data_IF_508879435232
#
_entry.id   IF_508879435232
#
_cell.length_a   1.000
_cell.length_b   1.000
_cell.length_c   1.000
_cell.angle_alpha   90.00
_cell.angle_beta   90.00
_cell.angle_gamma   90.00
#
_symmetry.space_group_name_H-M   'P 1'
#
loop_
_entity.id
_entity.type
_entity.pdbx_description
1 polymer ?
#
# COMPACT_ATOMS: atom_id res chain seq x y z
N UNK A 1 -35.22 -19.19 18.63
CA UNK A 1 -34.25 -19.63 18.91
C UNK A 1 -34.37 -21.36 18.94
N UNK A 2 -33.41 -22.18 18.08
CA UNK A 2 -33.67 -23.27 18.18
C UNK A 2 -32.40 -24.10 19.28
N UNK A 3 -32.86 -24.68 19.95
CA UNK A 3 -31.65 -25.77 21.14
C UNK A 3 -31.71 -26.69 20.36
N UNK A 4 -30.33 -27.09 20.24
CA UNK A 4 -29.05 -28.33 19.98
C UNK A 4 -28.81 -28.80 21.20
N UNK A 5 -28.96 -30.25 21.67
CA UNK A 5 -27.75 -31.07 22.50
C UNK A 5 -27.02 -31.43 21.81
N UNK A 6 -25.75 -31.88 21.96
CA UNK A 6 -24.54 -32.80 21.70
C UNK A 6 -24.08 -33.48 22.51
N UNK A 7 -24.04 -34.71 22.54
CA UNK A 7 -23.67 -35.39 23.87
C UNK A 7 -22.42 -36.83 22.99
N UNK A 8 -21.50 -36.66 23.72
CA UNK A 8 -20.27 -37.88 23.19
C UNK A 8 -20.32 -38.80 24.06
N UNK A 9 -20.70 -40.36 24.23
CA UNK A 9 -20.42 -41.43 24.36
C UNK A 9 -19.22 -42.39 24.19
N UNK A 10 -18.30 -43.09 25.01
CA UNK A 10 -17.78 -44.01 24.64
C UNK A 10 -18.45 -44.97 24.28
N UNK A 11 -17.48 -45.85 23.68
CA UNK A 11 -18.56 -47.84 23.25
C UNK A 11 -19.03 -47.98 24.61
N UNK A 12 -18.08 -48.26 25.34
CA UNK A 12 -18.18 -48.71 27.18
C UNK A 12 -19.47 -48.13 27.35
N UNK A 13 -19.35 -46.95 27.46
CA UNK A 13 -20.68 -46.28 28.02
C UNK A 13 -22.29 -46.41 27.65
N UNK A 14 -22.19 -47.00 26.08
CA UNK A 14 -23.17 -46.68 25.39
C UNK A 14 -23.84 -48.45 26.13
N UNK A 15 -23.20 -49.87 25.91
CA UNK A 15 -23.56 -50.70 26.19
C UNK A 15 -23.41 -50.88 27.97
N UNK A 16 -23.31 -49.92 28.77
CA UNK A 16 -23.56 -50.18 29.54
C UNK A 16 -25.04 -49.46 30.30
N UNK A 17 -25.59 -48.41 29.28
CA UNK A 17 -26.67 -48.17 29.53
C UNK A 17 -27.86 -48.57 28.91
N UNK A 18 -28.94 -48.89 29.18
CA UNK A 18 -30.04 -50.20 28.14
C UNK A 18 -30.83 -48.64 27.58
N UNK A 19 -31.14 -47.76 27.99
CA UNK A 19 -31.67 -46.63 27.13
C UNK A 19 -30.95 -46.07 26.05
N UNK A 20 -29.27 -45.91 26.13
CA UNK A 20 -28.46 -45.61 24.48
C UNK A 20 -28.61 -46.97 23.91
N UNK A 21 -28.40 -48.22 24.28
CA UNK A 21 -28.71 -49.34 23.37
C UNK A 21 -29.77 -49.50 22.82
N UNK A 22 -31.04 -49.32 23.54
CA UNK A 22 -32.24 -48.98 22.49
C UNK A 22 -32.09 -47.68 21.46
N UNK A 23 -31.94 -46.94 21.48
CA UNK A 23 -31.65 -45.67 20.90
C UNK A 23 -30.91 -46.07 19.62
N UNK A 24 -29.72 -46.61 19.79
CA UNK A 24 -29.02 -47.55 18.96
C UNK A 24 -29.18 -48.56 18.45
N UNK A 25 -30.14 -49.36 18.72
CA UNK A 25 -31.14 -50.42 17.57
C UNK A 25 -32.12 -49.98 16.63
N UNK A 26 -32.57 -48.74 17.73
CA UNK A 26 -33.88 -47.84 16.82
C UNK A 26 -32.63 -47.49 15.28
N UNK A 27 -31.74 -46.76 15.66
CA UNK A 27 -30.92 -46.21 14.69
C UNK A 27 -30.49 -46.81 13.87
N UNK A 28 -30.01 -48.40 14.01
CA UNK A 28 -29.21 -49.47 13.27
C UNK A 28 -30.50 -49.60 12.30
N UNK A 29 -31.78 -50.47 12.81
CA UNK A 29 -32.89 -50.64 12.16
C UNK A 29 -32.93 -49.91 11.04
N UNK A 30 -33.78 -48.48 11.61
CA UNK A 30 -33.78 -47.18 10.80
C UNK A 30 -32.96 -47.09 9.58
N UNK A 31 -31.37 -47.40 9.82
CA UNK A 31 -30.22 -47.30 8.85
C UNK A 31 -30.42 -48.19 7.99
N UNK A 32 -30.15 -49.34 8.20
CA UNK A 32 -30.80 -50.90 7.59
C UNK A 32 -31.69 -51.16 6.30
N UNK A 33 -32.67 -50.60 6.57
CA UNK A 33 -34.16 -50.03 6.03
C UNK A 33 -33.56 -48.85 5.26
N UNK A 34 -33.18 -47.84 5.34
CA UNK A 34 -32.51 -47.13 4.41
C UNK A 34 -31.52 -47.51 2.77
N UNK A 35 -30.44 -48.14 3.50
CA UNK A 35 -29.85 -49.09 2.76
C UNK A 35 -29.85 -49.70 1.64
N UNK A 36 -31.13 -50.67 2.18
CA UNK A 36 -31.90 -51.91 1.29
C UNK A 36 -32.71 -50.78 0.14
N UNK A 37 -32.94 -49.61 0.18
CA UNK A 37 -33.73 -48.81 -0.58
C UNK A 37 -32.56 -47.63 -1.76
N UNK A 38 -31.26 -47.90 -1.04
CA UNK A 38 -30.23 -47.09 -1.37
C UNK A 38 -29.04 -48.03 -2.22
N UNK A 39 -29.67 -48.68 -3.35
CA UNK A 39 -28.42 -49.76 -3.76
C UNK A 39 -27.87 -48.86 -5.37
N UNK A 40 -26.68 -48.67 -4.84
CA UNK A 40 -26.08 -48.55 -5.95
C UNK A 40 -24.70 -47.26 -5.79
N UNK A 41 -23.87 -47.17 -5.43
CA UNK A 41 -22.28 -46.39 -5.34
C UNK A 41 -21.84 -46.02 -3.81
N UNK A 42 -21.32 -46.88 -3.45
CA UNK A 42 -20.31 -46.47 -2.12
C UNK A 42 -20.02 -47.62 -0.78
N UNK A 43 -19.13 -48.61 -1.63
CA UNK A 43 -18.49 -49.56 -0.58
C UNK A 43 -17.25 -48.49 -0.12
N UNK A 44 -17.42 -47.55 0.48
CA UNK A 44 -16.26 -47.63 1.59
C UNK A 44 -15.78 -48.77 2.49
N UNK A 45 -14.52 -49.74 2.12
CA UNK A 45 -14.40 -50.43 2.94
C UNK A 45 -13.09 -49.74 4.02
N UNK A 46 -13.73 -50.45 5.56
CA UNK A 46 -13.54 -49.83 6.73
C UNK A 46 -12.29 -50.68 7.00
N UNK A 47 -11.30 -49.66 6.52
CA UNK A 47 -9.83 -50.05 7.13
C UNK A 47 -9.73 -49.97 8.47
N UNK A 48 -9.57 -52.09 9.00
CA UNK A 48 -8.98 -51.83 10.28
C UNK A 48 -8.24 -51.34 11.04
N UNK A 49 -8.46 -49.97 10.93
CA UNK A 49 -7.02 -48.99 12.38
C UNK A 49 -7.67 -49.18 13.51
N UNK A 50 -7.18 -49.36 14.67
CA UNK A 50 -7.62 -49.50 16.11
C UNK A 50 -7.72 -47.65 16.27
N UNK A 51 -9.15 -47.56 15.79
CA UNK A 51 -9.55 -46.54 15.81
C UNK A 51 -10.40 -45.88 17.04
N UNK A 52 -10.30 -45.12 18.06
CA UNK A 52 -11.59 -45.10 18.96
C UNK A 52 -12.65 -45.17 18.57
N UNK A 53 -13.65 -45.63 18.94
CA UNK A 53 -14.63 -45.37 18.19
C UNK A 53 -15.52 -44.61 19.26
N UNK A 54 -16.31 -43.48 18.64
CA UNK A 54 -17.20 -42.48 19.54
C UNK A 54 -18.39 -42.35 19.01
N UNK A 55 -19.40 -42.80 19.80
CA UNK A 55 -21.02 -42.25 19.43
C UNK A 55 -21.09 -40.78 19.95
N UNK A 56 -21.94 -40.50 19.05
CA UNK A 56 -22.73 -39.12 18.85
C UNK A 56 -24.09 -38.94 18.98
N UNK A 57 -25.14 -38.57 20.25
CA UNK A 57 -25.84 -38.37 20.33
C UNK A 57 -26.60 -36.70 19.78
N UNK A 58 -27.66 -36.64 19.37
CA UNK A 58 -27.93 -35.80 18.86
C UNK A 58 -29.23 -35.08 19.16
N UNK A 59 -29.78 -33.87 19.72
CA UNK A 59 -31.03 -33.71 20.07
C UNK A 59 -31.47 -32.39 19.90
N UNK A 60 -32.12 -32.15 18.61
CA UNK A 60 -32.98 -30.82 18.36
C UNK A 60 -34.20 -30.39 18.86
N UNK A 61 -34.20 -29.23 19.35
CA UNK A 61 -35.50 -28.71 19.63
C UNK A 61 -35.45 -27.46 18.83
N UNK A 62 -36.70 -27.12 18.12
CA UNK A 62 -37.40 -25.92 17.64
C UNK A 62 -37.89 -24.80 18.01
N UNK A 63 -37.72 -24.13 18.52
CA UNK A 63 -38.87 -23.21 19.60
C UNK A 63 -39.74 -22.56 18.52
N UNK A 64 -40.61 -23.05 18.16
CA UNK A 64 -41.70 -23.02 17.24
C UNK A 64 -42.85 -21.78 17.63
N UNK A 65 -42.55 -20.45 17.13
CA UNK A 65 -43.98 -19.32 17.58
C UNK A 65 -44.41 -18.89 16.25
N UNK A 66 -45.50 -19.35 16.51
CA UNK A 66 -46.49 -19.00 15.34
C UNK A 66 -47.62 -18.63 15.71
N UNK A 67 -48.73 -17.81 15.20
CA UNK A 67 -50.13 -17.41 15.38
C UNK A 67 -51.14 -18.69 15.60
N UNK A 68 -50.49 -19.68 15.23
CA UNK A 68 -51.04 -20.90 14.83
C UNK A 68 -51.19 -22.03 16.11
N UNK A 69 -51.95 -22.21 16.41
CA UNK A 69 -52.03 -22.79 18.21
C UNK A 69 -51.16 -24.31 17.91
N UNK A 70 -51.93 -24.96 16.53
CA UNK A 70 -51.62 -26.50 15.70
C UNK A 70 -50.10 -26.35 15.77
N UNK A 71 -49.63 -25.73 15.32
CA UNK A 71 -48.11 -25.68 14.64
C UNK A 71 -47.21 -25.54 15.60
N UNK A 72 -47.79 -24.73 16.49
CA UNK A 72 -46.89 -24.37 18.25
C UNK A 72 -46.70 -25.54 19.15
N UNK A 73 -48.08 -26.61 18.99
CA UNK A 73 -48.05 -27.82 19.62
C UNK A 73 -47.26 -28.95 18.71
N UNK A 74 -47.05 -29.19 17.30
CA UNK A 74 -46.51 -30.32 16.97
C UNK A 74 -45.99 -29.65 15.86
N UNK A 75 -44.95 -28.39 16.30
CA UNK A 75 -43.69 -28.38 15.70
C UNK A 75 -43.04 -29.42 14.18
N UNK A 76 -42.84 -28.89 12.92
CA UNK A 76 -41.91 -30.32 11.89
C UNK A 76 -40.67 -30.37 12.43
N UNK A 77 -40.21 -31.51 11.92
CA UNK A 77 -39.01 -32.26 12.22
C UNK A 77 -38.01 -30.97 11.76
N UNK A 78 -36.74 -30.80 12.67
CA UNK A 78 -35.60 -30.37 12.40
C UNK A 78 -34.60 -30.91 11.74
N UNK A 79 -34.24 -31.08 10.38
CA UNK A 79 -33.42 -31.19 9.89
C UNK A 79 -32.16 -30.83 10.49
N UNK A 80 -31.01 -31.98 11.11
CA UNK A 80 -29.63 -31.22 11.44
C UNK A 80 -28.97 -32.06 10.31
N UNK A 81 -27.47 -30.77 9.64
CA UNK A 81 -26.34 -31.28 9.02
C UNK A 81 -25.16 -30.79 9.40
N UNK A 82 -24.45 -32.15 9.59
CA UNK A 82 -23.02 -31.96 10.64
C UNK A 82 -21.92 -32.21 10.01
N UNK A 83 -20.84 -31.46 9.87
CA UNK A 83 -19.60 -31.68 9.19
C UNK A 83 -18.62 -31.96 9.86
N UNK A 84 -18.02 -33.17 9.97
CA UNK A 84 -16.98 -33.95 10.11
C UNK A 84 -15.73 -33.81 9.49
N UNK A 85 -15.17 -32.38 9.51
CA UNK A 85 -13.98 -32.21 8.37
C UNK A 85 -13.14 -32.57 9.43
N UNK A 86 -11.80 -33.44 8.86
CA UNK A 86 -10.63 -33.32 9.79
C UNK A 86 -9.80 -32.31 9.95
N UNK A 87 -9.28 -31.73 10.92
CA UNK A 87 -8.49 -30.37 11.13
C UNK A 87 -7.09 -30.86 10.61
N UNK A 88 -6.19 -30.06 9.97
CA UNK A 88 -4.97 -29.87 10.01
C UNK A 88 -4.58 -28.77 10.77
N UNK A 89 -3.39 -29.48 12.05
CA UNK A 89 -2.71 -29.06 13.23
C UNK A 89 -3.83 -28.03 13.86
N UNK A 90 -5.44 -28.70 14.18
CA UNK A 90 -6.12 -27.75 14.86
C UNK A 90 -6.26 -26.85 15.04
N UNK A 91 -6.30 -26.25 13.67
CA UNK A 91 -6.44 -24.82 13.20
C UNK A 91 -7.50 -24.90 11.51
N UNK A 92 -6.97 -25.26 10.99
CA UNK A 92 -7.56 -25.26 9.81
C UNK A 92 -8.54 -26.90 9.34
N UNK A 93 -9.60 -26.35 8.59
CA UNK A 93 -10.32 -27.97 8.07
C UNK A 93 -9.68 -27.98 6.75
N UNK A 94 -9.20 -29.85 6.49
CA UNK A 94 -8.71 -30.23 5.38
C UNK A 94 -9.31 -29.73 4.03
N UNK A 95 -10.67 -29.72 3.85
CA UNK A 95 -11.68 -29.21 2.65
C UNK A 95 -10.89 -27.66 2.33
N UNK A 96 -10.42 -26.67 3.07
CA UNK A 96 -9.90 -25.63 2.95
C UNK A 96 -8.69 -25.19 2.44
N UNK A 97 -7.89 -26.23 2.38
CA UNK A 97 -6.60 -26.36 1.58
C UNK A 97 -6.29 -26.18 -0.11
N UNK A 98 -7.29 -26.67 -0.84
CA UNK A 98 -7.43 -26.74 -1.86
C UNK A 98 -7.72 -25.39 -2.24
N UNK A 99 -8.80 -23.75 -1.73
CA UNK A 99 -8.84 -22.48 -1.47
C UNK A 99 -7.93 -21.83 -1.68
N UNK A 100 -6.77 -22.04 -0.18
CA UNK A 100 -5.40 -21.67 0.43
C UNK A 100 -4.70 -21.63 -0.99
N UNK A 101 -4.34 -23.02 -1.37
CA UNK A 101 -3.04 -23.36 -2.26
C UNK A 101 -3.51 -22.13 -3.39
N UNK A 102 -4.99 -22.18 -4.14
CA UNK A 102 -5.60 -21.61 -5.20
C UNK A 102 -5.05 -19.58 -4.89
N UNK A 103 -5.37 -19.38 -3.49
CA UNK A 103 -4.88 -18.07 -3.24
C UNK A 103 -3.44 -17.47 -3.11
N UNK A 104 -2.97 -18.72 -2.58
CA UNK A 104 -1.34 -18.49 -2.55
C UNK A 104 -1.07 -18.24 -3.90
N UNK A 105 -1.81 -19.32 -5.28
CA UNK A 105 -0.41 -18.73 -6.39
C UNK A 105 -1.34 -17.96 -6.75
N UNK A 106 -2.37 -17.26 -6.67
CA UNK A 106 -2.93 -15.97 -7.45
C UNK A 106 -2.15 -15.27 -6.34
N UNK A 107 -2.20 -14.70 -5.36
CA UNK A 107 -1.34 -13.69 -5.08
C UNK A 107 0.26 -13.95 -5.75
N UNK A 108 1.18 -14.62 -5.70
CA UNK A 108 2.34 -14.68 -6.47
C UNK A 108 2.00 -14.14 -7.34
N UNK A 109 1.01 -14.67 -8.27
CA UNK A 109 0.99 -14.55 -9.69
C UNK A 109 0.76 -13.29 -9.95
N UNK A 110 -0.03 -12.78 -9.16
CA UNK A 110 -0.21 -11.03 -9.03
C UNK A 110 0.52 -10.09 -8.84
N UNK A 111 1.54 -10.85 -7.98
CA UNK A 111 2.89 -10.31 -7.98
C UNK A 111 3.64 -9.43 -8.54
N UNK A 112 3.88 -11.27 -9.54
CA UNK A 112 4.62 -10.94 -10.82
C UNK A 112 4.52 -10.08 -11.64
N UNK A 113 2.82 -9.94 -12.40
CA UNK A 113 2.29 -9.39 -12.87
C UNK A 113 2.78 -7.53 -12.79
N UNK A 114 2.41 -7.74 -11.47
CA UNK A 114 2.52 -5.83 -11.00
C UNK A 114 4.27 -5.72 -11.52
N UNK A 115 5.23 -6.33 -10.85
CA UNK A 115 6.71 -6.10 -10.91
C UNK A 115 7.06 -5.94 -12.76
N UNK A 116 6.64 -7.15 -13.50
CA UNK A 116 6.50 -6.90 -14.46
C UNK A 116 5.74 -5.87 -15.48
N UNK A 117 4.40 -4.95 -15.19
CA UNK A 117 4.07 -4.14 -16.00
C UNK A 117 4.69 -2.77 -15.23
N UNK A 118 5.06 -3.14 -14.03
CA UNK A 118 5.72 -1.78 -13.55
C UNK A 118 7.67 -1.39 -14.47
N UNK A 119 7.94 -2.69 -14.71
CA UNK A 119 9.53 -2.89 -15.08
C UNK A 119 9.22 -2.32 -17.08
N UNK A 120 8.12 -2.90 -17.34
CA UNK A 120 7.35 -2.53 -18.59
C UNK A 120 7.30 -1.03 -18.79
N UNK A 121 6.85 -0.34 -18.08
CA UNK A 121 6.25 1.12 -17.33
C UNK A 121 7.59 2.06 -17.72
N UNK A 122 8.44 1.97 -17.03
CA UNK A 122 9.62 2.39 -16.30
C UNK A 122 10.20 2.35 -18.00
N UNK A 123 10.58 1.25 -18.82
CA UNK A 123 11.31 1.60 -20.05
C UNK A 123 10.21 2.43 -21.03
N UNK A 124 9.43 2.90 -21.12
CA UNK A 124 8.47 3.88 -21.59
C UNK A 124 8.36 4.90 -20.87
N UNK A 125 9.30 5.53 -19.94
CA UNK A 125 9.09 6.58 -19.21
C UNK A 125 9.66 7.65 -20.17
N UNK A 126 9.25 8.73 -20.81
CA UNK A 126 9.30 9.83 -21.80
C UNK A 126 10.54 10.23 -21.43
N UNK A 127 11.40 10.56 -22.46
CA UNK A 127 12.99 11.14 -22.27
C UNK A 127 12.39 12.77 -21.36
N UNK A 128 13.49 12.99 -20.43
CA UNK A 128 13.25 13.99 -19.62
C UNK A 128 13.00 15.37 -20.23
N UNK A 129 11.48 16.06 -20.42
CA UNK A 129 11.15 16.68 -21.94
C UNK A 129 11.95 17.84 -21.79
N UNK A 130 12.67 18.16 -20.79
CA UNK A 130 13.22 19.63 -20.63
C UNK A 130 15.01 19.26 -21.35
N UNK A 131 15.04 18.12 -21.27
CA UNK A 131 16.65 17.88 -21.24
C UNK A 131 17.42 18.19 -23.08
N UNK A 132 16.67 18.31 -23.85
CA UNK A 132 15.94 18.11 -25.65
C UNK A 132 16.00 19.51 -26.28
N UNK A 133 15.32 20.11 -24.94
CA UNK A 133 14.64 21.19 -25.34
C UNK A 133 15.87 22.40 -25.76
N UNK A 134 15.36 23.29 -26.79
CA UNK A 134 16.49 24.61 -27.87
C UNK A 134 16.18 26.03 -26.27
N UNK A 135 17.15 26.30 -26.13
CA UNK A 135 17.36 27.42 -24.84
C UNK A 135 16.41 28.51 -25.39
N UNK A 136 16.13 28.64 -26.31
CA UNK A 136 14.95 29.47 -27.08
C UNK A 136 13.82 29.39 -26.11
N UNK A 137 12.92 28.42 -25.66
CA UNK A 137 12.32 27.71 -25.71
C UNK A 137 12.08 27.43 -24.19
N UNK A 138 13.07 27.19 -23.78
CA UNK A 138 13.07 28.03 -21.85
C UNK A 138 13.24 29.04 -21.92
N UNK A 139 13.86 29.84 -22.66
CA UNK A 139 13.47 31.20 -22.03
C UNK A 139 12.32 32.07 -22.28
N UNK A 140 11.54 31.27 -23.16
CA UNK A 140 10.26 31.22 -23.52
C UNK A 140 9.17 31.34 -22.32
N UNK A 141 9.49 29.81 -21.84
CA UNK A 141 8.56 29.48 -20.75
C UNK A 141 9.10 30.35 -19.09
N UNK A 142 10.33 30.56 -19.56
CA UNK A 142 10.26 31.51 -18.13
C UNK A 142 9.93 32.72 -18.39
N UNK A 143 9.91 33.39 -19.38
CA UNK A 143 9.10 34.91 -19.84
C UNK A 143 7.65 34.92 -19.90
N UNK A 144 7.01 33.99 -19.42
CA UNK A 144 5.49 33.81 -19.12
C UNK A 144 5.12 32.97 -17.39
N UNK A 145 6.32 32.87 -16.70
CA UNK A 145 6.17 32.86 -15.28
C UNK A 145 6.27 33.66 -14.97
N UNK A 146 5.73 33.62 -13.64
CA UNK A 146 5.56 34.40 -12.73
C UNK A 146 6.73 34.48 -11.80
N UNK A 147 7.57 35.96 -10.90
CA UNK A 147 8.45 35.50 -10.16
C UNK A 147 8.87 34.48 -9.21
N UNK A 148 8.14 34.21 -8.65
CA UNK A 148 8.57 33.42 -7.36
C UNK A 148 8.50 31.80 -8.18
N UNK A 149 7.49 31.99 -9.56
CA UNK A 149 7.78 30.29 -10.15
C UNK A 149 8.72 30.11 -10.96
N UNK A 150 9.40 31.42 -11.45
CA UNK A 150 10.71 31.44 -12.30
C UNK A 150 12.12 31.37 -11.62
N UNK A 151 11.99 31.54 -9.83
CA UNK A 151 12.78 31.30 -8.90
C UNK A 151 12.82 29.99 -8.97
N UNK A 152 11.92 29.20 -8.52
CA UNK A 152 11.54 27.68 -8.15
C UNK A 152 11.98 26.94 -9.42
N UNK A 153 11.57 27.57 -10.65
CA UNK A 153 11.81 26.56 -12.10
C UNK A 153 13.70 26.57 -11.77
N UNK A 154 13.82 27.66 -12.03
CA UNK A 154 15.19 28.18 -12.76
C UNK A 154 16.31 27.41 -11.22
N UNK A 155 15.87 27.57 -9.78
CA UNK A 155 16.74 26.80 -8.84
C UNK A 155 16.84 25.20 -9.12
N UNK A 156 15.58 24.60 -9.47
CA UNK A 156 15.18 23.44 -9.83
C UNK A 156 15.95 22.88 -11.24
N UNK A 157 16.28 23.49 -12.31
CA UNK A 157 17.43 23.33 -13.39
C UNK A 157 18.35 24.27 -13.55
N UNK A 158 18.61 24.51 -12.46
CA UNK A 158 20.07 25.55 -12.57
C UNK A 158 21.15 24.37 -12.95
N UNK A 159 21.31 23.50 -13.22
CA UNK A 159 22.50 22.53 -13.90
C UNK A 159 22.12 22.60 -15.27
N UNK A 160 20.64 23.32 -15.99
CA UNK A 160 20.60 23.48 -17.25
C UNK A 160 21.34 24.93 -17.70
N UNK A 161 20.16 25.65 -16.85
CA UNK A 161 20.90 27.30 -17.25
C UNK A 161 22.64 27.23 -16.91
N UNK A 162 23.49 27.01 -16.35
CA UNK A 162 24.57 27.03 -16.11
C UNK A 162 25.23 26.20 -17.34
N UNK A 163 24.95 25.51 -18.11
CA UNK A 163 25.44 24.83 -19.06
C UNK A 163 25.11 25.76 -20.46
N UNK A 164 24.31 26.48 -20.47
CA UNK A 164 23.93 27.79 -21.08
C UNK A 164 24.25 28.97 -21.27
N UNK A 165 25.49 29.03 -20.12
CA UNK A 165 25.78 30.85 -19.34
C UNK A 165 25.11 31.53 -19.00
N UNK A 166 22.98 31.12 -18.57
CA UNK A 166 22.16 31.83 -18.47
C UNK A 166 21.73 31.96 -16.82
N UNK A 167 22.75 31.50 -16.06
CA UNK A 167 22.90 31.23 -14.42
C UNK A 167 24.25 31.84 -14.27
N UNK A 168 24.38 32.93 -13.25
CA UNK A 168 25.26 32.55 -12.89
C UNK A 168 25.91 31.90 -12.39
N UNK A 169 27.65 31.86 -12.55
CA UNK A 169 28.79 30.75 -11.54
C UNK A 169 28.59 31.36 -10.35
N UNK A 170 28.39 30.62 -9.90
CA UNK A 170 28.53 30.43 -8.24
C UNK A 170 29.45 30.21 -7.99
N UNK A 171 30.61 31.52 -7.89
CA UNK A 171 32.13 30.82 -7.11
C UNK A 171 32.34 30.31 -5.89
N UNK A 172 33.49 28.96 -5.55
CA UNK A 172 33.31 28.43 -4.85
C UNK A 172 33.03 29.33 -3.26
N UNK A 173 33.58 30.71 -2.93
CA UNK A 173 33.76 31.64 -2.02
C UNK A 173 32.25 31.97 -1.89
N UNK A 174 31.71 32.17 -2.82
CA UNK A 174 30.12 32.64 -2.90
C UNK A 174 29.23 31.21 -2.12
N UNK A 175 29.61 30.17 -2.61
CA UNK A 175 28.99 28.95 -1.79
C UNK A 175 29.20 29.02 -0.41
N UNK A 176 30.11 29.24 -0.13
CA UNK A 176 30.98 28.79 1.30
C UNK A 176 30.29 29.92 2.13
N UNK A 177 30.13 31.51 1.84
CA UNK A 177 29.44 31.92 2.58
C UNK A 177 27.87 32.21 2.42
N UNK A 178 27.23 31.47 1.51
CA UNK A 178 25.45 31.12 1.28
C UNK A 178 25.39 29.81 2.47
N UNK A 179 26.27 29.21 2.48
CA UNK A 179 26.42 27.65 3.73
C UNK A 179 26.24 27.81 4.50
N UNK A 180 27.16 28.68 5.11
CA UNK A 180 27.61 29.20 6.10
C UNK A 180 26.50 30.31 7.01
N UNK A 181 26.30 30.86 5.97
CA UNK A 181 24.93 32.02 6.19
C UNK A 181 23.27 31.49 6.44
N UNK A 182 23.31 30.60 5.44
CA UNK A 182 21.88 29.41 5.42
C UNK A 182 21.87 28.58 6.71
N UNK A 183 23.06 28.34 7.23
CA UNK A 183 23.01 27.38 8.69
C UNK A 183 22.66 27.97 10.17
N UNK A 184 22.85 29.24 9.44
CA UNK A 184 22.02 29.85 11.26
C UNK A 184 21.05 31.24 11.04
N UNK A 185 20.30 30.54 11.87
CA UNK A 185 18.83 31.30 11.91
C UNK A 185 19.41 32.38 12.60
N UNK A 186 19.47 33.79 11.93
CA UNK A 186 19.41 34.77 12.35
C UNK A 186 18.10 35.63 13.14
N UNK A 187 18.57 35.84 14.01
CA UNK A 187 17.10 36.45 14.95
C UNK A 187 17.54 38.03 14.28
N UNK A 188 16.18 38.36 14.08
CA UNK A 188 15.83 39.95 13.28
C UNK A 188 16.97 40.83 13.90
N UNK A 189 18.18 41.26 13.37
CA UNK A 189 19.18 42.35 13.42
C UNK A 189 18.45 43.51 13.09
N UNK A 190 17.53 44.36 13.81
CA UNK A 190 17.42 45.87 12.94
C UNK A 190 18.63 46.58 12.61
N UNK A 191 18.75 46.62 11.11
CA UNK A 191 19.59 47.97 11.11
C UNK A 191 20.21 47.83 9.43
N UNK A 192 19.66 46.32 8.81
CA UNK A 192 19.71 46.70 7.61
C UNK A 192 18.23 47.22 6.45
N UNK A 193 18.32 47.89 5.95
CA UNK A 193 17.11 48.61 5.10
C UNK A 193 17.26 47.77 4.35
N UNK A 194 15.99 46.46 4.61
CA UNK A 194 15.14 45.81 4.04
C UNK A 194 14.08 46.10 3.11
N UNK A 195 14.56 46.27 2.12
CA UNK A 195 13.45 46.39 0.98
C UNK A 195 12.33 45.77 1.03
N UNK A 196 11.00 46.56 0.75
CA UNK A 196 10.13 45.51 1.23
C UNK A 196 9.81 44.76 -0.22
N UNK A 197 8.89 43.20 0.08
CA UNK A 197 8.88 42.14 -0.39
C UNK A 197 8.30 42.84 -1.85
N UNK A 198 7.30 44.03 -2.20
CA UNK A 198 6.68 44.44 -3.19
C UNK A 198 7.63 44.82 -3.90
N UNK A 199 8.85 45.76 -3.52
CA UNK A 199 9.53 46.44 -3.98
C UNK A 199 10.78 45.63 -4.86
N UNK A 200 10.83 44.30 -4.07
CA UNK A 200 11.50 43.35 -4.76
C UNK A 200 11.01 42.47 -6.02
N UNK A 201 9.74 42.40 -5.74
CA UNK A 201 8.86 41.60 -6.76
C UNK A 201 8.55 42.48 -7.91
N UNK A 202 8.62 43.89 -7.68
CA UNK A 202 8.41 44.83 -8.87
C UNK A 202 10.07 44.92 -9.74
N UNK A 203 11.06 44.83 -8.84
CA UNK A 203 12.09 44.93 -9.38
C UNK A 203 12.44 44.02 -9.74
N UNK A 204 12.14 42.49 -10.00
CA UNK A 204 12.04 41.14 -10.68
C UNK A 204 11.03 41.23 -11.60
N UNK A 205 10.09 41.73 -11.38
CA UNK A 205 9.06 41.67 -12.89
C UNK A 205 9.95 42.75 -14.01
N UNK A 206 10.05 43.82 -13.51
CA UNK A 206 11.21 44.25 -14.70
C UNK A 206 12.49 44.25 -15.05
N UNK A 207 13.05 43.13 -15.02
CA UNK A 207 14.41 42.39 -15.31
C UNK A 207 14.44 41.23 -16.22
N UNK A 208 15.20 41.30 -16.77
CA UNK A 208 14.75 39.67 -18.11
C UNK A 208 14.84 38.53 -17.26
N UNK A 209 14.20 37.45 -17.80
CA UNK A 209 14.59 36.18 -16.79
C UNK A 209 15.98 35.54 -16.33
N UNK A 210 17.62 36.34 -17.08
CA UNK A 210 18.87 35.99 -16.41
C UNK A 210 18.96 36.79 -15.10
N UNK A 211 18.78 38.11 -15.50
CA UNK A 211 19.20 39.42 -14.70
C UNK A 211 18.32 38.96 -13.56
N UNK A 212 16.77 38.45 -13.70
CA UNK A 212 16.35 38.31 -12.13
C UNK A 212 16.68 36.74 -11.56
N UNK A 213 17.36 35.85 -11.89
CA UNK A 213 18.07 34.81 -11.53
C UNK A 213 19.19 35.43 -10.77
N UNK A 214 20.43 36.24 -11.58
CA UNK A 214 21.30 36.98 -11.29
C UNK A 214 20.96 37.14 -10.02
N UNK A 215 20.18 38.66 -9.90
CA UNK A 215 19.81 39.32 -8.87
C UNK A 215 19.13 38.44 -7.54
N UNK A 216 18.62 37.50 -8.01
CA UNK A 216 18.11 36.79 -6.58
C UNK A 216 18.98 35.60 -6.53
N UNK A 217 20.07 35.65 -6.57
CA UNK A 217 21.19 34.80 -6.11
C UNK A 217 21.74 35.78 -5.63
N UNK A 218 22.01 36.84 -6.25
CA UNK A 218 23.28 37.60 -5.28
C UNK A 218 22.42 38.63 -3.93
N UNK A 219 20.79 38.21 -3.90
CA UNK A 219 20.09 38.33 -2.80
C UNK A 219 19.50 37.34 -2.18
N UNK A 220 20.10 36.60 -2.20
CA UNK A 220 18.54 35.09 -1.78
C UNK A 220 18.93 35.05 -0.69
N UNK A 221 19.60 35.47 0.02
CA UNK A 221 18.99 35.02 1.46
C UNK A 221 17.81 36.33 2.14
N UNK A 222 18.14 37.28 1.62
CA UNK A 222 16.72 38.16 1.67
C UNK A 222 15.52 37.60 1.23
N UNK A 223 15.79 36.80 -0.03
CA UNK A 223 14.21 36.40 -1.00
C UNK A 223 14.35 35.21 -0.25
N UNK A 224 14.46 34.31 0.37
CA UNK A 224 14.44 33.61 1.13
C UNK A 224 13.90 33.56 2.49
N UNK A 225 14.32 34.35 3.28
CA UNK A 225 13.92 35.02 4.71
C UNK A 225 12.27 35.43 4.47
N UNK A 226 11.87 36.20 2.90
CA UNK A 226 10.73 36.32 2.16
C UNK A 226 9.81 35.26 1.90
N UNK A 227 10.23 34.35 1.83
CA UNK A 227 9.43 33.45 1.14
C UNK A 227 9.45 33.45 -0.53
N UNK A 228 10.15 34.00 -0.90
CA UNK A 228 10.30 34.05 -2.41
C UNK A 228 11.28 33.10 -2.91
N UNK A 229 12.29 32.91 -2.90
CA UNK A 229 13.42 31.97 -2.69
C UNK A 229 13.54 30.44 -2.20
N UNK A 230 13.50 29.36 -3.16
CA UNK A 230 13.18 27.96 -2.39
C UNK A 230 14.41 28.11 -1.49
N UNK A 231 14.33 27.22 -0.15
CA UNK A 231 14.69 27.09 0.94
C UNK A 231 15.94 26.15 0.29
N UNK A 232 17.39 26.21 0.56
CA UNK A 232 18.65 26.05 0.36
C UNK A 232 18.33 24.48 1.32
N UNK A 233 17.99 23.20 0.65
CA UNK A 233 18.02 22.22 1.31
C UNK A 233 19.06 21.55 1.23
N UNK A 234 19.83 21.32 1.73
CA UNK A 234 21.15 20.10 2.15
C UNK A 234 21.82 19.78 0.60
N UNK A 235 20.75 18.93 0.14
CA UNK A 235 20.43 18.28 -1.34
C UNK A 235 20.62 19.29 -2.42
N UNK A 236 20.25 20.12 -2.53
CA UNK A 236 20.29 20.95 -3.22
C UNK A 236 21.77 22.13 -3.59
N UNK A 237 22.40 22.07 -1.87
CA UNK A 237 24.21 22.35 -1.80
C UNK A 237 24.56 21.28 -2.21
N UNK A 238 24.51 20.44 -2.10
CA UNK A 238 25.16 19.11 -2.55
C UNK A 238 25.69 19.25 -4.01
N UNK A 239 24.58 19.32 -4.70
CA UNK A 239 24.06 18.99 -6.12
C UNK A 239 25.45 20.81 -6.75
N UNK A 240 24.79 21.56 -5.79
CA UNK A 240 25.57 22.95 -6.47
C UNK A 240 26.64 22.54 -6.11
N UNK A 241 27.55 22.28 -5.63
CA UNK A 241 28.75 21.99 -5.35
C UNK A 241 29.36 21.12 -6.20
N UNK A 242 28.57 20.45 -7.21
CA UNK A 242 29.09 19.47 -7.65
C UNK A 242 28.96 20.04 -9.20
N UNK A 243 28.35 20.97 -9.39
CA UNK A 243 27.93 21.46 -10.71
C UNK A 243 28.95 22.45 -11.24
N UNK A 244 29.19 23.69 -9.11
CA UNK A 244 30.63 24.21 -9.19
C UNK A 244 31.88 23.85 -9.59
N UNK A 245 32.20 22.41 -9.18
CA UNK A 245 33.15 21.70 -9.68
C UNK A 245 33.71 20.87 -10.90
N UNK A 246 32.47 21.17 -11.72
CA UNK A 246 32.23 20.76 -12.91
C UNK A 246 32.43 22.26 -13.79
N UNK A 247 32.92 23.41 -13.76
CA UNK A 247 32.82 24.92 -14.24
C UNK A 247 33.39 24.34 -15.51
N UNK A 248 33.20 24.83 -16.33
CA UNK A 248 33.60 25.11 -18.26
C UNK A 248 34.49 24.89 -18.37
N UNK A 249 35.74 25.01 -17.56
CA UNK A 249 37.31 24.68 -18.00
C UNK A 249 37.85 23.55 -18.13
N UNK A 250 36.60 22.63 -18.03
CA UNK A 250 37.17 20.92 -18.15
C UNK A 250 36.77 20.48 -19.63
N UNK A 251 36.30 21.14 -20.53
CA UNK A 251 35.98 21.03 -21.90
C UNK A 251 37.17 21.59 -22.99
N UNK A 252 38.10 22.19 -21.99
CA UNK A 252 39.14 22.72 -23.37
C UNK A 252 40.36 21.84 -23.27
N UNK A 253 40.35 20.46 -23.01
CA UNK A 253 41.42 19.37 -23.18
C UNK A 253 40.98 18.16 -23.27
N UNK A 254 39.84 17.82 -24.46
CA UNK A 254 39.95 16.82 -25.08
C UNK A 254 39.68 16.64 -26.48
#
# INVERSE_FOLDING_TARGET
MTHFLLESFKVTDVFDSPALLQDLSIYAEERQISLLGEDLTGSSEPTAVKQSALFLRIQSVASFYTTNKELMQYPPPVDVDIILDPYLLNVFPQSLLPTAAYIILLAVASWFLSGFAWAKLQLFQPPRFFRGLPTELILEIMSYLAPDALLSFGFANYHLLVRHSMAPLLSSCTMIRLVHQAAVPRTRTTGQLSVPTEVNLQILRHLGPVDSLNYAMANYLILAQQGIAPSLSSETLRRLNRAVQRGPESEANT
#
